data_IF_369641163773
#
_entry.id   IF_369641163773
#
_cell.length_a   1.000
_cell.length_b   1.000
_cell.length_c   1.000
_cell.angle_alpha   90.00
_cell.angle_beta   90.00
_cell.angle_gamma   90.00
#
_symmetry.space_group_name_H-M   'P 1'
#
loop_
_entity.id
_entity.type
_entity.pdbx_description
1 polymer ?
#
# COMPACT_ATOMS: atom_id res chain seq x y z
N UNK A 1 -14.83 -14.78 -8.91
CA UNK A 1 -13.82 -14.32 -7.90
C UNK A 1 -12.31 -15.04 -7.52
N UNK A 2 -11.60 -14.77 -7.86
CA UNK A 2 -10.13 -15.86 -7.88
C UNK A 2 -10.10 -16.08 -6.56
N UNK A 3 -9.15 -16.90 -5.94
CA UNK A 3 -8.82 -17.09 -4.53
C UNK A 3 -7.82 -16.65 -4.13
N UNK A 4 -7.26 -16.81 -3.07
CA UNK A 4 -5.91 -16.08 -2.48
C UNK A 4 -4.88 -16.53 -3.48
N UNK A 5 -4.34 -18.49 -3.67
CA UNK A 5 -3.64 -18.67 -4.24
C UNK A 5 -2.90 -18.33 -5.95
N UNK A 6 -4.68 -18.05 -6.23
CA UNK A 6 -4.68 -17.59 -7.65
C UNK A 6 -4.20 -15.93 -8.15
N UNK A 7 -4.81 -15.32 -6.76
CA UNK A 7 -4.54 -13.76 -6.90
C UNK A 7 -2.97 -13.63 -6.82
N UNK A 8 -2.22 -14.32 -5.62
CA UNK A 8 -0.88 -14.84 -5.24
C UNK A 8 0.21 -14.81 -6.64
N UNK A 9 -0.54 -16.04 -7.13
CA UNK A 9 0.46 -16.53 -8.53
C UNK A 9 0.26 -15.05 -9.38
N UNK A 10 -0.39 -14.51 -9.95
CA UNK A 10 -0.99 -13.35 -10.64
C UNK A 10 -0.14 -12.17 -10.54
N UNK A 11 -0.18 -11.86 -9.44
CA UNK A 11 0.18 -10.49 -8.73
C UNK A 11 1.86 -10.49 -8.49
N UNK A 12 2.16 -11.44 -8.36
CA UNK A 12 3.86 -12.13 -8.23
C UNK A 12 4.61 -12.59 -9.29
N UNK A 13 3.68 -13.01 -10.21
CA UNK A 13 4.44 -13.61 -11.45
C UNK A 13 3.61 -13.03 -12.90
N UNK A 14 2.45 -13.15 -12.90
CA UNK A 14 1.52 -12.98 -14.01
C UNK A 14 1.82 -11.38 -14.16
N UNK A 15 1.38 -10.69 -13.46
CA UNK A 15 1.24 -8.92 -13.76
C UNK A 15 2.44 -8.61 -14.28
N UNK A 16 2.74 -7.54 -14.87
CA UNK A 16 3.95 -7.33 -15.57
C UNK A 16 4.61 -5.74 -14.61
N UNK A 17 3.65 -5.19 -14.01
CA UNK A 17 3.88 -4.37 -13.35
C UNK A 17 4.73 -3.20 -13.87
N UNK A 18 4.48 -2.87 -15.22
CA UNK A 18 5.37 -1.74 -15.72
C UNK A 18 5.44 -0.69 -15.66
N UNK A 19 4.09 0.18 -15.05
CA UNK A 19 4.60 1.25 -14.40
C UNK A 19 4.53 1.08 -12.72
N UNK A 20 4.45 0.41 -12.18
CA UNK A 20 4.29 0.01 -10.87
C UNK A 20 3.22 0.47 -9.94
N UNK A 21 2.27 0.10 -10.90
CA UNK A 21 0.74 0.58 -10.87
C UNK A 21 0.17 2.02 -10.93
N UNK A 22 1.28 2.63 -11.40
CA UNK A 22 0.79 4.43 -11.69
C UNK A 22 0.07 4.16 -13.08
N UNK A 23 -0.11 2.78 -14.09
CA UNK A 23 -1.24 2.95 -14.91
C UNK A 23 -2.95 3.37 -14.54
N UNK A 24 -2.87 2.40 -13.22
CA UNK A 24 -4.25 2.72 -12.51
C UNK A 24 -4.43 4.26 -12.00
N UNK A 25 -3.83 5.06 -12.32
CA UNK A 25 -4.07 6.60 -11.81
C UNK A 25 -4.55 8.02 -13.52
N UNK A 26 -3.89 6.95 -14.93
CA UNK A 26 -4.14 7.40 -15.81
C UNK A 26 -5.73 8.26 -15.78
N UNK A 27 -6.71 7.58 -15.26
CA UNK A 27 -8.10 8.42 -15.39
C UNK A 27 -7.91 9.72 -14.86
N UNK A 28 -7.33 9.96 -14.02
CA UNK A 28 -7.24 10.79 -12.56
C UNK A 28 -6.20 11.88 -13.26
N UNK A 29 -5.27 11.80 -14.32
CA UNK A 29 -4.17 12.82 -15.27
C UNK A 29 -3.20 12.55 -14.14
N UNK A 30 -2.92 11.36 -13.64
CA UNK A 30 -1.42 10.66 -12.75
C UNK A 30 -1.67 10.72 -11.35
N UNK A 31 -0.59 9.86 -11.26
CA UNK A 31 -0.88 9.88 -9.71
C UNK A 31 -0.96 11.00 -8.35
N UNK A 32 0.25 12.02 -8.86
CA UNK A 32 -0.41 13.18 -8.41
C UNK A 32 -1.27 13.62 -8.01
N UNK A 33 -1.84 13.72 -9.33
CA UNK A 33 -3.54 14.24 -9.51
C UNK A 33 -4.39 13.43 -9.00
N UNK A 34 -4.29 12.33 -9.25
CA UNK A 34 -5.23 11.70 -8.22
C UNK A 34 -5.31 11.42 -6.49
N UNK A 35 -3.78 11.59 -6.17
CA UNK A 35 -3.45 11.56 -5.01
C UNK A 35 -4.27 13.34 -4.13
N UNK A 36 -3.68 14.16 -5.02
CA UNK A 36 -4.01 15.68 -4.42
C UNK A 36 -5.42 16.13 -4.64
N UNK A 37 -5.99 15.57 -5.85
CA UNK A 37 -7.73 15.78 -6.20
C UNK A 37 -8.39 15.31 -5.73
N UNK A 38 -7.65 13.68 -5.22
CA UNK A 38 -9.23 13.05 -5.27
C UNK A 38 -9.13 12.02 -3.83
N UNK A 39 -7.54 11.70 -3.26
CA UNK A 39 -7.50 11.08 -2.42
C UNK A 39 -7.39 11.63 -1.03
N UNK A 40 -6.58 12.63 -0.88
CA UNK A 40 -5.84 13.51 -0.03
C UNK A 40 -7.00 14.21 0.56
N UNK A 41 -8.04 14.86 -0.34
CA UNK A 41 -9.01 15.61 0.33
C UNK A 41 -10.06 14.76 1.15
N UNK A 42 -10.31 13.37 0.74
CA UNK A 42 -11.18 12.72 1.50
C UNK A 42 -10.55 11.96 3.06
N UNK A 43 -9.22 11.71 2.68
CA UNK A 43 -8.63 11.40 4.17
C UNK A 43 -7.41 12.40 4.97
N UNK A 44 -7.54 13.82 4.86
CA UNK A 44 -6.99 14.41 5.39
C UNK A 44 -7.58 15.07 6.88
N UNK A 45 -8.43 14.40 6.94
CA UNK A 45 -9.43 15.00 8.77
C UNK A 45 -8.48 13.10 9.41
N UNK A 46 -8.08 12.73 8.99
CA UNK A 46 -7.70 11.23 9.44
C UNK A 46 -5.91 11.11 9.99
N UNK A 47 -5.09 12.14 9.19
CA UNK A 47 -4.01 12.25 9.00
C UNK A 47 -3.23 13.55 9.52
N UNK A 48 -2.07 13.70 9.72
CA UNK A 48 -1.53 12.79 10.00
C UNK A 48 -2.23 12.00 11.41
N UNK A 49 -1.48 10.87 11.86
CA UNK A 49 -1.94 9.91 13.07
C UNK A 49 -0.37 9.12 12.89
N UNK A 50 -0.67 8.12 14.29
CA UNK A 50 0.28 7.44 14.93
C UNK A 50 1.02 6.41 13.49
N UNK A 51 -0.46 5.58 13.80
CA UNK A 51 -0.28 4.08 12.59
C UNK A 51 -1.10 4.33 11.86
N UNK A 52 -0.21 3.95 10.51
CA UNK A 52 -1.24 3.57 8.90
C UNK A 52 -1.17 2.09 8.92
N UNK A 53 -1.96 1.05 8.41
CA UNK A 53 -1.83 -0.02 7.71
C UNK A 53 -2.17 0.19 6.05
N UNK A 54 -1.35 -0.24 5.40
CA UNK A 54 -1.67 -0.16 4.08
C UNK A 54 -1.93 -1.34 3.61
N UNK A 55 -3.07 -1.82 2.80
CA UNK A 55 -3.65 -3.23 2.39
C UNK A 55 -3.56 -3.49 0.99
N UNK A 56 -2.48 -4.17 0.12
CA UNK A 56 -2.29 -4.15 -1.13
C UNK A 56 -1.32 -3.39 -1.78
N UNK A 57 -0.17 -2.70 -1.08
CA UNK A 57 0.09 -1.32 -2.05
C UNK A 57 0.82 -1.40 -3.22
N UNK A 58 0.23 -2.52 -3.78
CA UNK A 58 1.83 -3.35 -4.62
C UNK A 58 3.14 -2.67 -5.13
N UNK A 59 3.55 -1.97 -5.91
CA UNK A 59 4.69 -1.09 -6.08
C UNK A 59 4.66 0.52 -5.29
N UNK A 60 3.77 0.39 -3.84
CA UNK A 60 4.00 1.26 -3.82
C UNK A 60 3.44 2.98 -4.12
N UNK A 61 2.55 2.52 -5.03
CA UNK A 61 1.69 3.83 -5.20
C UNK A 61 1.04 4.98 -4.34
N UNK A 62 1.04 4.57 -3.34
CA UNK A 62 -0.04 4.92 -2.14
C UNK A 62 1.00 5.18 -0.85
N UNK A 63 1.86 3.84 -0.98
CA UNK A 63 3.08 3.80 0.05
C UNK A 63 3.81 5.48 0.44
N UNK A 64 3.89 5.79 -1.14
CA UNK A 64 5.19 6.90 -1.20
C UNK A 64 4.10 8.22 -0.38
N UNK A 65 3.33 8.62 -0.35
CA UNK A 65 2.69 9.46 0.27
C UNK A 65 2.24 9.06 1.53
N UNK A 66 1.62 7.73 2.23
CA UNK A 66 1.54 7.66 3.58
C UNK A 66 2.21 7.63 4.35
N UNK A 67 3.65 7.28 3.87
CA UNK A 67 4.91 7.39 5.16
C UNK A 67 5.32 8.38 5.29
N UNK A 68 4.70 9.80 5.19
CA UNK A 68 4.83 11.17 5.10
C UNK A 68 3.85 11.44 5.96
N UNK A 69 2.73 10.98 6.27
CA UNK A 69 1.44 10.85 7.03
C UNK A 69 1.28 10.42 7.72
N UNK A 70 2.51 9.61 8.62
CA UNK A 70 2.54 8.77 10.04
C UNK A 70 3.72 8.76 10.82
N UNK A 71 3.60 8.01 12.31
CA UNK A 71 4.96 7.45 12.62
C UNK A 71 5.27 6.36 12.10
N UNK A 72 4.42 5.59 12.25
CA UNK A 72 5.20 4.08 11.31
C UNK A 72 3.96 3.62 10.56
N UNK A 73 4.42 3.40 9.27
CA UNK A 73 3.42 2.70 8.08
C UNK A 73 3.91 0.88 7.86
N UNK A 74 2.55 0.68 8.27
CA UNK A 74 2.32 -1.07 7.94
C UNK A 74 2.12 -1.32 6.43
N UNK A 75 3.01 -2.06 5.52
CA UNK A 75 2.37 -2.35 4.66
C UNK A 75 2.21 -4.00 4.17
N UNK A 76 1.31 -4.33 3.85
CA UNK A 76 0.62 -5.92 3.73
C UNK A 76 0.18 -6.05 1.84
N UNK A 77 0.83 -6.91 1.57
CA UNK A 77 0.37 -7.10 0.34
C UNK A 77 0.67 -8.95 0.27
N UNK A 78 -0.48 -9.55 -0.52
CA UNK A 78 -0.10 -11.00 -0.94
C UNK A 78 0.87 -11.46 -1.92
N UNK A 79 1.57 -10.68 -2.24
CA UNK A 79 2.86 -10.31 -3.46
C UNK A 79 3.89 -10.25 -2.58
N UNK A 80 4.88 -11.59 -2.46
CA UNK A 80 6.02 -11.21 -2.29
C UNK A 80 7.43 -10.35 -3.23
N UNK A 81 6.71 -10.34 -4.70
CA UNK A 81 7.01 -9.18 -5.52
C UNK A 81 6.96 -8.15 -4.81
N UNK A 82 5.86 -7.81 -4.58
CA UNK A 82 5.10 -6.18 -4.36
C UNK A 82 6.40 -5.80 -3.15
N UNK A 83 6.03 -6.48 -2.26
CA UNK A 83 6.69 -6.22 -0.65
C UNK A 83 8.08 -6.20 -1.22
N UNK A 84 9.08 -6.91 -1.87
CA UNK A 84 10.27 -6.78 -2.05
C UNK A 84 10.23 -5.15 -2.82
N UNK A 85 9.45 -4.68 -4.14
CA UNK A 85 9.49 -3.96 -4.56
C UNK A 85 9.49 -2.18 -4.04
N UNK A 86 8.68 -2.36 -2.47
CA UNK A 86 8.46 -1.38 -1.66
C UNK A 86 9.73 -1.61 -1.25
N UNK A 87 10.01 -2.59 -0.39
CA UNK A 87 11.28 -1.96 0.39
C UNK A 87 12.59 -1.96 -0.42
N UNK A 88 12.70 -1.85 -1.66
CA UNK A 88 13.76 -1.18 -2.71
C UNK A 88 13.24 0.13 -3.02
N UNK A 89 12.17 0.41 -3.08
CA UNK A 89 11.65 1.53 -3.49
C UNK A 89 11.90 2.76 -2.36
N UNK A 90 11.63 2.29 -0.99
CA UNK A 90 11.68 3.29 -0.07
C UNK A 90 12.85 2.45 1.41
N UNK A 91 13.92 1.77 0.59
CA UNK A 91 14.85 1.40 1.31
C UNK A 91 15.42 2.25 2.58
N UNK A 92 15.09 4.25 2.23
CA UNK A 92 15.73 5.21 2.72
C UNK A 92 14.38 5.70 3.89
N UNK A 93 13.82 4.62 4.32
CA UNK A 93 12.43 5.07 4.79
C UNK A 93 12.57 4.05 6.28
N UNK A 94 12.90 4.85 7.56
CA UNK A 94 12.48 4.11 8.52
C UNK A 94 11.79 3.81 9.71
N UNK A 95 10.15 4.42 8.79
CA UNK A 95 8.77 3.91 9.15
C UNK A 95 7.94 3.09 9.00
N UNK A 96 9.14 2.26 8.46
CA UNK A 96 8.06 1.27 7.58
C UNK A 96 8.60 -0.37 7.32
N UNK A 97 7.41 -0.96 8.05
CA UNK A 97 7.06 -2.36 8.44
C UNK A 97 6.56 -3.18 7.19
N UNK A 98 7.03 -4.13 6.42
CA UNK A 98 6.90 -5.23 5.27
C UNK A 98 6.09 -6.23 5.48
N UNK A 99 4.99 -7.17 4.99
CA UNK A 99 4.24 -8.28 5.44
C UNK A 99 3.99 -9.17 4.19
N UNK A 100 4.27 -9.78 4.03
CA UNK A 100 3.97 -10.70 2.78
C UNK A 100 2.51 -11.61 3.90
N UNK A 101 1.44 -10.90 3.46
CA UNK A 101 0.03 -11.72 4.09
C UNK A 101 -1.23 -11.65 3.25
N UNK A 102 -1.96 -12.53 3.32
CA UNK A 102 -3.62 -12.88 2.71
C UNK A 102 -4.41 -11.73 2.63
N UNK A 103 -4.12 -10.56 3.48
CA UNK A 103 -4.82 -9.55 3.83
C UNK A 103 -5.92 -9.90 4.66
N UNK A 104 -6.13 -10.83 5.00
CA UNK A 104 -7.71 -11.55 5.86
C UNK A 104 -6.83 -11.64 7.30
N UNK A 105 -5.75 -12.06 7.68
CA UNK A 105 -5.59 -13.21 8.89
C UNK A 105 -4.87 -11.63 9.68
N UNK A 106 -4.13 -10.85 9.21
CA UNK A 106 -3.23 -9.84 9.33
C UNK A 106 -2.89 -9.78 10.75
N UNK A 107 -2.49 -10.78 11.52
CA UNK A 107 -1.41 -10.92 12.36
C UNK A 107 -0.55 -9.85 13.05
N UNK A 108 -0.05 -9.34 12.21
CA UNK A 108 0.98 -8.52 12.72
C UNK A 108 0.27 -7.20 13.22
N UNK A 109 -0.72 -6.92 12.74
CA UNK A 109 -1.74 -5.79 13.45
C UNK A 109 -2.71 -6.44 15.21
N UNK A 110 -1.90 -5.78 16.23
CA UNK A 110 -2.40 -5.63 17.12
C UNK A 110 -3.93 -5.32 17.85
N UNK A 111 -4.70 -5.95 18.12
CA UNK A 111 -6.33 -5.36 18.30
C UNK A 111 -5.66 -3.84 19.23
N UNK A 112 -6.58 -3.08 18.10
CA UNK A 112 -6.29 -0.96 18.33
C UNK A 112 -5.80 -0.38 18.36
N UNK A 113 -3.96 -1.03 17.68
CA UNK A 113 -3.00 -1.07 17.64
C UNK A 113 -3.20 0.42 15.91
N UNK A 114 -3.62 0.04 15.19
CA UNK A 114 -4.58 1.04 14.25
C UNK A 114 -4.81 2.02 14.20
N UNK A 115 -4.36 3.03 13.31
CA UNK A 115 -5.05 4.03 13.81
C UNK A 115 -6.01 4.71 12.53
N UNK A 116 -4.93 4.10 11.20
CA UNK A 116 -5.81 4.71 10.03
C UNK A 116 -5.32 3.13 9.16
N UNK A 117 -6.69 2.55 8.73
CA UNK A 117 -6.81 1.62 7.56
C UNK A 117 -7.03 2.49 6.31
N UNK A 118 -5.70 1.69 4.91
CA UNK A 118 -5.85 2.69 3.99
C UNK A 118 -5.87 1.37 2.58
N UNK A 119 -6.58 1.38 1.68
CA UNK A 119 -6.59 0.33 0.59
C UNK A 119 -7.00 0.98 -0.62
N UNK A 120 -6.67 1.03 -1.70
CA UNK A 120 -7.48 1.61 -2.94
C UNK A 120 -6.89 1.29 -4.41
#
# INVERSE_FOLDING_TARGET
MPSVDENKQWWDEGYPWQQGGDEWSRAWGGVDMQWHAAILPRIHAFVPTGTILEIAPGYGRWTQYLKELCDQLTVVDLSANAIEQCRQRFADASNIDYFVNDGRSLDMAQDGAIDFVFSF
#
